data_IF_698722791951
#
_entry.id   IF_698722791951
#
_cell.length_a   1.000
_cell.length_b   1.000
_cell.length_c   1.000
_cell.angle_alpha   90.00
_cell.angle_beta   90.00
_cell.angle_gamma   90.00
#
_symmetry.space_group_name_H-M   'P 1'
#
loop_
_entity.id
_entity.type
_entity.pdbx_description
1 polymer ?
#
# COMPACT_ATOMS: atom_id res chain seq x y z
N UNK A 1 -5.96 13.58 1.36
CA UNK A 1 -4.72 14.07 1.22
C UNK A 1 -3.71 13.37 1.69
N UNK A 2 -2.70 13.64 0.01
CA UNK A 2 -1.20 12.77 0.49
C UNK A 2 -0.91 13.30 1.91
N UNK A 3 0.40 12.72 2.16
CA UNK A 3 1.48 13.21 3.21
C UNK A 3 3.09 13.37 2.81
N UNK A 4 3.66 14.15 2.32
CA UNK A 4 5.54 13.29 2.55
C UNK A 4 5.50 13.51 3.74
N UNK A 5 6.43 12.43 4.09
CA UNK A 5 7.38 12.18 5.04
C UNK A 5 8.92 12.24 5.27
N UNK A 6 9.51 12.85 6.03
CA UNK A 6 10.66 12.40 6.18
C UNK A 6 11.35 11.76 7.34
N UNK A 7 11.81 11.00 7.39
CA UNK A 7 12.78 9.82 7.76
C UNK A 7 13.98 10.42 8.47
N UNK A 8 14.18 11.33 9.53
CA UNK A 8 15.80 11.60 9.71
C UNK A 8 16.28 11.10 11.33
N UNK A 9 17.37 10.28 10.63
CA UNK A 9 18.44 9.78 12.01
C UNK A 9 19.32 10.40 12.65
N UNK A 10 19.88 11.17 13.41
CA UNK A 10 21.25 11.61 14.35
C UNK A 10 22.34 10.90 13.38
N UNK A 11 22.22 10.22 13.23
CA UNK A 11 23.49 9.11 12.26
C UNK A 11 23.40 9.76 10.81
N UNK A 12 22.99 10.39 10.37
CA UNK A 12 22.47 11.03 9.18
C UNK A 12 22.07 10.47 7.94
N UNK A 13 21.54 9.02 8.25
CA UNK A 13 20.08 8.41 7.49
C UNK A 13 19.37 9.51 7.37
N UNK A 14 18.72 9.06 6.15
CA UNK A 14 17.58 10.12 5.90
C UNK A 14 17.12 9.44 4.72
N UNK A 15 15.76 9.34 4.75
CA UNK A 15 14.65 9.38 3.65
C UNK A 15 13.39 10.08 3.79
N UNK A 16 12.72 10.04 2.27
CA UNK A 16 11.55 10.54 1.90
C UNK A 16 11.06 9.45 1.28
N UNK A 17 9.63 9.73 1.91
CA UNK A 17 8.23 8.72 1.77
C UNK A 17 7.19 9.60 1.27
N UNK A 18 5.87 8.99 0.46
CA UNK A 18 4.54 9.80 0.35
C UNK A 18 4.15 8.45 0.49
N UNK A 19 3.04 8.74 1.79
CA UNK A 19 2.25 8.11 3.19
C UNK A 19 1.40 8.82 3.53
N UNK A 20 0.04 8.07 2.86
CA UNK A 20 -1.28 8.94 2.67
C UNK A 20 -0.68 9.19 1.76
N UNK A 21 -2.46 9.52 0.76
CA UNK A 21 -2.31 10.10 -0.34
C UNK A 21 -3.55 9.71 -1.01
N UNK A 22 -5.01 9.51 -1.12
CA UNK A 22 -6.21 9.08 -1.29
C UNK A 22 -6.28 7.86 -1.33
N UNK A 23 -6.47 7.07 -0.76
CA UNK A 23 -8.40 6.61 -0.61
C UNK A 23 -8.84 7.35 -1.79
N UNK A 24 -8.11 7.74 -2.77
CA UNK A 24 -9.25 7.22 -3.93
C UNK A 24 -8.66 6.02 -4.17
N UNK A 25 -9.89 5.82 -4.36
CA UNK A 25 -10.85 4.39 -4.87
C UNK A 25 -10.27 4.41 -6.36
N UNK A 26 -8.97 4.41 -6.09
CA UNK A 26 -7.89 4.05 -7.81
C UNK A 26 -8.12 2.75 -8.39
N UNK A 27 -8.29 2.46 -9.78
CA UNK A 27 -8.05 1.30 -10.39
C UNK A 27 -6.73 0.26 -9.34
N UNK A 28 -7.12 -0.08 -8.47
CA UNK A 28 -6.17 -1.65 -7.93
C UNK A 28 -5.64 -2.24 -8.47
N UNK A 29 -6.45 -2.99 -9.59
CA UNK A 29 -5.71 -3.67 -10.91
C UNK A 29 -4.59 -2.52 -11.68
N UNK A 30 -5.09 -1.85 -12.17
CA UNK A 30 -3.66 -1.02 -12.66
C UNK A 30 -2.53 -0.35 -11.70
N UNK A 31 -2.81 -0.30 -10.56
CA UNK A 31 -1.52 -0.27 -9.10
C UNK A 31 -0.49 -1.14 -9.62
N UNK A 32 -1.42 -2.65 -9.33
CA UNK A 32 -1.06 -3.67 -8.81
C UNK A 32 0.49 -3.84 -10.60
N UNK A 33 -0.52 -3.78 -11.99
CA UNK A 33 0.70 -3.87 -12.80
C UNK A 33 1.15 -3.33 -13.32
N UNK A 34 1.28 -2.05 -12.58
CA UNK A 34 2.69 -1.15 -12.36
C UNK A 34 3.83 -1.53 -11.56
N UNK A 35 3.02 -1.25 -10.42
CA UNK A 35 4.28 -2.56 -9.45
C UNK A 35 4.63 -3.32 -10.28
N UNK A 36 4.19 -4.58 -10.87
CA UNK A 36 4.58 -5.70 -11.25
C UNK A 36 5.67 -5.67 -12.58
N UNK A 37 5.59 -4.18 -13.53
CA UNK A 37 6.25 -3.94 -14.29
C UNK A 37 7.28 -3.42 -13.77
N UNK A 38 7.39 -2.95 -12.86
CA UNK A 38 8.93 -2.32 -11.63
C UNK A 38 9.63 -3.34 -11.19
N UNK A 39 9.03 -4.54 -10.62
CA UNK A 39 9.75 -5.50 -10.00
C UNK A 39 10.45 -6.21 -10.48
N UNK A 40 12.03 -6.28 -9.69
CA UNK A 40 13.04 -6.99 -10.76
C UNK A 40 12.48 -8.23 -10.15
N UNK A 41 12.78 -8.33 -8.01
CA UNK A 41 12.93 -9.50 -7.52
C UNK A 41 12.35 -10.98 -8.08
N UNK A 42 12.37 -12.31 -8.29
CA UNK A 42 11.93 -13.06 -8.97
C UNK A 42 10.74 -13.22 -8.07
N UNK A 43 10.90 -13.51 -6.77
CA UNK A 43 9.91 -13.98 -5.78
C UNK A 43 9.02 -13.16 -5.59
N UNK A 44 9.19 -11.95 -5.22
CA UNK A 44 8.47 -11.27 -4.87
C UNK A 44 7.51 -10.95 -6.59
N UNK A 45 8.09 -10.61 -7.21
CA UNK A 45 7.25 -10.63 -8.69
C UNK A 45 6.43 -11.87 -8.82
N UNK A 46 6.72 -13.02 -8.35
CA UNK A 46 5.71 -14.09 -8.39
C UNK A 46 4.71 -14.02 -7.38
N UNK A 47 5.08 -13.34 -6.12
CA UNK A 47 4.08 -12.79 -5.28
C UNK A 47 2.67 -11.95 -5.75
N UNK A 48 3.86 -10.72 -6.24
CA UNK A 48 2.39 -9.61 -7.01
C UNK A 48 2.02 -10.49 -8.15
N UNK A 49 2.32 -11.67 -9.09
CA UNK A 49 1.46 -12.12 -10.25
C UNK A 49 0.29 -12.84 -9.47
N UNK A 50 0.76 -13.83 -7.80
CA UNK A 50 -0.45 -14.35 -7.33
C UNK A 50 -1.00 -13.66 -6.57
N UNK A 51 -0.97 -12.68 -6.24
CA UNK A 51 -2.14 -11.32 -5.77
C UNK A 51 -2.76 -10.89 -6.90
N UNK A 52 -2.08 -10.53 -8.08
CA UNK A 52 -2.94 -10.14 -9.26
C UNK A 52 -4.05 -10.88 -10.17
N UNK A 53 -3.55 -12.45 -9.41
CA UNK A 53 -4.82 -13.44 -10.29
C UNK A 53 -5.30 -14.05 -8.92
N UNK A 54 -5.97 -13.55 -7.75
CA UNK A 54 -6.30 -13.87 -6.91
C UNK A 54 -7.89 -13.30 -7.20
N UNK A 55 -9.29 -14.12 -7.13
CA UNK A 55 -10.52 -14.11 -7.47
C UNK A 55 -10.88 -12.65 -7.24
N UNK A 56 -10.71 -12.03 -6.17
CA UNK A 56 -11.02 -10.86 -5.87
C UNK A 56 -11.11 -9.67 -7.12
N UNK A 57 -9.71 -9.50 -7.75
CA UNK A 57 -8.76 -8.48 -8.47
C UNK A 57 -9.24 -9.44 -9.69
N UNK A 58 -9.65 -10.55 -9.85
CA UNK A 58 -9.80 -11.25 -10.98
C UNK A 58 -11.60 -10.70 -11.93
N UNK A 59 -12.43 -10.30 -10.41
CA UNK A 59 -13.78 -9.64 -10.73
C UNK A 59 -13.26 -8.20 -10.62
N UNK A 60 -12.42 -7.76 -10.02
CA UNK A 60 -12.36 -6.13 -10.72
C UNK A 60 -12.12 -5.72 -12.31
N UNK A 61 -11.07 -6.28 -12.99
CA UNK A 61 -10.82 -6.39 -14.04
C UNK A 61 -12.25 -6.59 -15.07
N UNK A 62 -12.59 -6.95 -14.58
CA UNK A 62 -13.94 -7.35 -15.47
C UNK A 62 -14.99 -5.97 -15.56
N UNK A 63 -14.78 -5.31 -14.45
CA UNK A 63 -15.34 -4.46 -14.13
C UNK A 63 -15.84 -2.89 -15.82
N UNK A 64 -17.30 -2.59 -16.35
CA UNK A 64 -17.00 -2.08 -17.14
C UNK A 64 -16.42 -0.11 -17.08
N UNK A 65 -16.66 -0.15 -15.63
CA UNK A 65 -16.44 1.41 -15.45
C UNK A 65 -14.90 1.15 -14.25
N UNK A 66 -13.85 1.14 -14.42
CA UNK A 66 -13.04 0.84 -13.21
C UNK A 66 -12.47 1.88 -13.01
N UNK A 67 -12.66 3.10 -13.46
CA UNK A 67 -12.26 4.60 -12.97
C UNK A 67 -13.15 4.98 -12.07
N UNK A 68 -14.39 4.47 -11.85
CA UNK A 68 -15.17 4.67 -10.51
C UNK A 68 -15.05 3.59 -9.55
N UNK A 69 -14.59 4.27 -8.21
CA UNK A 69 -14.71 3.19 -7.24
C UNK A 69 -16.29 3.00 -6.59
N UNK A 70 -16.25 1.66 -6.39
CA UNK A 70 -17.15 1.31 -5.30
C UNK A 70 -16.79 1.77 -4.37
N UNK A 71 -17.61 2.82 -3.86
CA UNK A 71 -17.78 3.47 -2.41
C UNK A 71 -18.57 2.22 -1.61
N UNK A 72 -18.35 1.76 -0.64
CA UNK A 72 -19.03 0.88 0.38
C UNK A 72 -19.88 1.55 0.77
N UNK A 73 -21.70 1.58 1.42
CA UNK A 73 -22.67 2.28 2.01
C UNK A 73 -22.08 2.32 3.61
N UNK A 74 -21.16 2.31 4.03
CA UNK A 74 -20.81 2.35 4.69
C UNK A 74 -19.92 3.80 5.26
N UNK A 75 -19.24 4.00 4.25
CA UNK A 75 -18.12 5.32 3.67
C UNK A 75 -18.86 6.12 3.16
N UNK A 76 -20.35 6.23 3.51
CA UNK A 76 -20.87 6.93 2.66
C UNK A 76 -21.53 8.00 3.58
N UNK A 77 -20.74 9.12 4.38
CA UNK A 77 -21.29 10.21 4.86
C UNK A 77 -21.73 11.58 3.71
N UNK A 78 -23.16 11.70 3.54
CA UNK A 78 -23.96 12.81 3.47
C UNK A 78 -24.01 13.53 2.16
N UNK A 79 -23.87 12.44 0.89
CA UNK A 79 -23.63 13.35 -0.51
C UNK A 79 -24.15 12.35 -1.72
N UNK A 80 -25.23 12.11 -1.66
CA UNK A 80 -25.83 11.46 -2.99
C UNK A 80 -25.33 9.83 -4.04
N UNK A 81 -24.28 9.63 -3.40
CA UNK A 81 -23.66 8.59 -3.93
C UNK A 81 -24.85 7.46 -3.23
N UNK A 82 -25.13 6.24 -4.97
CA UNK A 82 -25.51 5.41 -4.07
C UNK A 82 -24.87 4.06 -3.87
N UNK A 83 -25.79 3.41 -2.84
CA UNK A 83 -25.07 2.22 -1.51
C UNK A 83 -24.78 0.97 -2.88
N UNK A 84 -23.11 0.69 -3.06
CA UNK A 84 -22.91 -0.78 -3.69
C UNK A 84 -23.23 -2.22 -2.57
N UNK A 85 -23.66 -2.52 -2.52
CA UNK A 85 -23.84 -4.16 -2.07
C UNK A 85 -22.77 -4.81 -3.19
N UNK A 86 -22.28 -4.49 -3.62
CA UNK A 86 -20.93 -5.65 -4.40
C UNK A 86 -19.67 -5.30 -3.86
N UNK A 87 -18.98 -6.00 -4.07
CA UNK A 87 -17.50 -6.47 -3.42
C UNK A 87 -16.67 -5.02 -3.81
N UNK A 88 -16.03 -4.29 -3.30
CA UNK A 88 -15.61 -2.93 -3.95
C UNK A 88 -13.59 -3.75 -3.62
N UNK A 89 -12.70 -3.28 -3.90
CA UNK A 89 -11.55 -3.42 -4.02
C UNK A 89 -10.60 -1.82 -4.11
N UNK A 90 -9.44 -1.77 -3.21
CA UNK A 90 -8.90 -0.12 -3.31
C UNK A 90 -7.98 -0.63 -3.42
N UNK A 91 -6.58 -0.02 -3.94
CA UNK A 91 -5.10 -0.22 -3.51
C UNK A 91 -4.80 1.31 -2.43
N UNK A 92 -4.18 0.70 -1.25
CA UNK A 92 -3.52 1.75 -0.57
C UNK A 92 -1.89 1.85 -0.30
N UNK A 93 -0.89 2.24 0.48
CA UNK A 93 0.18 2.60 0.73
C UNK A 93 0.51 2.39 2.39
N UNK A 94 1.01 1.63 2.23
CA UNK A 94 1.87 1.32 4.07
C UNK A 94 3.38 1.46 3.87
N UNK A 95 3.63 1.98 5.09
CA UNK A 95 5.53 1.33 5.23
C UNK A 95 5.65 0.25 5.90
N UNK A 96 6.67 -0.32 5.47
CA UNK A 96 7.18 -1.87 5.51
C UNK A 96 8.25 -1.53 5.88
N UNK A 97 9.36 -2.64 7.02
CA UNK A 97 10.61 -2.55 7.09
C UNK A 97 10.90 -4.21 6.78
N UNK A 98 11.79 -4.97 6.25
CA UNK A 98 12.88 -5.88 6.15
C UNK A 98 13.04 -6.12 7.26
N UNK A 99 12.59 -7.74 7.92
CA UNK A 99 13.26 -8.32 9.21
C UNK A 99 14.76 -8.62 8.83
N UNK A 100 14.97 -8.89 7.70
CA UNK A 100 16.56 -9.01 7.49
C UNK A 100 17.52 -8.41 7.08
N UNK A 101 17.35 -7.25 6.32
CA UNK A 101 18.33 -6.02 5.63
C UNK A 101 18.06 -4.69 6.54
N UNK A 102 16.81 -5.18 7.37
CA UNK A 102 16.31 -3.32 7.83
C UNK A 102 15.89 -2.11 7.30
N UNK A 103 15.72 -2.96 5.53
CA UNK A 103 15.19 -1.76 4.74
C UNK A 103 14.10 -1.41 5.16
N UNK A 104 13.69 -0.16 4.99
CA UNK A 104 12.47 0.56 5.23
C UNK A 104 11.64 0.94 3.49
N UNK A 105 10.89 0.68 3.19
CA UNK A 105 9.92 0.49 1.78
C UNK A 105 8.62 1.06 1.89
N UNK A 106 8.24 1.34 0.68
CA UNK A 106 6.59 1.45 1.10
C UNK A 106 6.00 0.54 -0.08
N UNK A 107 5.14 -0.10 0.89
CA UNK A 107 4.31 -1.41 0.25
C UNK A 107 2.55 -0.78 -0.14
N UNK A 108 2.45 -1.40 -1.13
CA UNK A 108 1.12 -1.40 -2.03
C UNK A 108 0.65 -2.21 -1.25
N UNK A 109 -0.54 -2.12 -0.78
CA UNK A 109 -1.78 -3.33 -0.47
C UNK A 109 -3.00 -2.48 -0.89
N UNK A 110 -3.76 -3.90 -1.19
CA UNK A 110 -5.15 -4.11 -1.49
C UNK A 110 -6.00 -4.12 0.12
N UNK A 111 -6.96 -3.56 -0.06
CA UNK A 111 -8.23 -4.02 0.21
C UNK A 111 -9.22 -4.02 -0.46
N UNK A 112 -9.80 -5.43 0.15
CA UNK A 112 -10.93 -6.18 -0.82
C UNK A 112 -11.77 -6.13 0.50
N UNK A 113 -13.57 -6.21 -0.21
CA UNK A 113 -14.46 -6.40 1.10
C UNK A 113 -15.64 -6.92 0.58
N UNK A 114 -15.79 -8.21 0.80
CA UNK A 114 -16.77 -8.55 0.28
C UNK A 114 -17.64 -8.58 2.12
N UNK A 115 -18.74 -7.84 1.98
CA UNK A 115 -19.94 -7.28 3.33
C UNK A 115 -20.13 -8.63 3.81
N UNK A 116 -19.33 -8.54 5.40
CA UNK A 116 -18.63 -7.38 6.37
C UNK A 116 -17.54 -7.65 6.67
N UNK A 117 -16.63 -8.45 5.74
CA UNK A 117 -15.58 -8.87 6.01
C UNK A 117 -14.26 -8.14 5.36
N UNK A 118 -13.66 -7.34 5.79
CA UNK A 118 -12.21 -6.50 5.43
C UNK A 118 -10.75 -7.43 4.79
N UNK A 119 -10.71 -8.13 4.27
CA UNK A 119 -9.43 -8.49 4.06
C UNK A 119 -8.15 -7.35 3.16
N UNK A 120 -7.40 -7.33 4.13
CA UNK A 120 -5.96 -6.45 3.37
C UNK A 120 -5.06 -7.49 2.39
N UNK A 121 -4.84 -7.35 1.75
CA UNK A 121 -3.54 -8.20 0.74
C UNK A 121 -2.27 -7.35 0.42
N UNK A 122 -1.26 -7.95 1.40
CA UNK A 122 -0.06 -7.56 1.24
C UNK A 122 1.09 -7.96 0.26
N UNK A 123 2.16 -7.93 -0.31
CA UNK A 123 3.30 -8.76 -0.89
C UNK A 123 4.09 -8.61 1.19
N UNK A 124 4.38 -9.47 0.96
CA UNK A 124 4.93 -9.87 2.68
C UNK A 124 6.43 -9.72 2.73
N UNK A 125 7.05 -9.55 1.50
CA UNK A 125 8.38 -9.75 1.52
C UNK A 125 8.86 -8.63 0.61
N UNK A 126 10.37 -8.70 1.22
CA UNK A 126 10.96 -7.14 0.47
C UNK A 126 11.99 -6.77 -0.87
N UNK A 127 11.67 -5.99 -1.56
CA UNK A 127 12.08 -5.51 -2.79
C UNK A 127 13.79 -6.30 -3.26
N UNK A 128 14.42 -6.11 -2.21
CA UNK A 128 15.85 -5.92 -2.02
C UNK A 128 16.50 -7.89 -1.95
N UNK A 129 15.51 -8.49 -0.84
CA UNK A 129 16.14 -9.90 -0.42
C UNK A 129 15.23 -10.75 -0.07
N UNK A 130 13.91 -10.42 -0.61
CA UNK A 130 12.93 -11.36 -0.07
C UNK A 130 12.70 -11.96 0.98
N UNK A 131 13.14 -11.40 1.91
CA UNK A 131 12.84 -12.02 3.26
C UNK A 131 11.32 -11.26 3.96
N UNK A 132 11.18 -11.34 4.97
CA UNK A 132 9.48 -11.07 4.94
C UNK A 132 9.64 -9.28 5.83
N UNK A 133 8.51 -8.71 5.82
CA UNK A 133 8.17 -7.49 5.99
C UNK A 133 7.37 -7.19 6.93
N UNK A 134 7.69 -6.14 8.08
CA UNK A 134 7.02 -5.72 9.37
C UNK A 134 6.19 -4.32 8.74
N UNK A 135 5.02 -4.42 8.51
CA UNK A 135 4.45 -3.55 8.51
C UNK A 135 4.15 -2.51 9.34
N UNK A 136 4.90 -1.19 9.59
CA UNK A 136 4.97 -0.48 10.40
C UNK A 136 4.16 1.56 10.47
N UNK A 137 4.03 1.46 11.49
CA UNK A 137 3.60 3.29 11.66
C UNK A 137 5.07 4.04 11.33
N UNK A 138 4.88 5.54 10.88
CA UNK A 138 5.90 6.58 10.95
C UNK A 138 6.60 6.53 12.08
N UNK A 139 6.24 6.20 13.25
CA UNK A 139 6.83 6.42 14.40
C UNK A 139 7.64 5.36 15.16
N UNK A 140 7.19 3.97 14.35
CA UNK A 140 7.97 2.67 14.80
C UNK A 140 9.34 2.40 13.64
N UNK A 141 9.50 3.26 13.35
CA UNK A 141 10.97 3.06 11.96
C UNK A 141 12.36 3.54 13.42
N UNK A 142 12.74 2.46 12.81
CA UNK A 142 14.35 2.60 13.08
C UNK A 142 15.18 2.55 12.45
N UNK A 143 16.63 3.32 12.41
CA UNK A 143 17.32 3.74 11.73
C UNK A 143 18.10 2.42 10.86
N UNK A 144 18.26 1.85 10.12
CA UNK A 144 18.93 0.67 9.31
C UNK A 144 20.59 0.92 9.62
N UNK A 145 20.79 2.00 9.75
CA UNK A 145 22.57 1.85 10.27
C UNK A 145 23.21 1.64 11.53
N UNK A 146 22.51 2.55 12.35
CA UNK A 146 21.90 2.92 13.83
C UNK A 146 21.03 2.11 14.96
N UNK A 147 20.13 1.53 14.42
CA UNK A 147 19.18 0.74 15.07
C UNK A 147 18.25 1.67 15.90
N UNK A 148 18.76 3.15 16.06
CA UNK A 148 18.06 4.24 16.91
C UNK A 148 16.69 5.07 16.18
N UNK A 149 15.75 4.91 17.10
CA UNK A 149 14.27 5.71 16.51
C UNK A 149 14.81 7.23 15.52
N UNK A 150 14.12 7.24 14.56
CA UNK A 150 14.48 8.06 13.48
C UNK A 150 13.14 9.21 14.03
N UNK A 151 13.46 10.32 13.66
CA UNK A 151 12.39 11.44 13.89
C UNK A 151 12.01 11.77 12.31
N UNK A 152 10.45 11.40 12.66
CA UNK A 152 8.96 11.51 11.24
C UNK A 152 8.87 13.01 11.54
N UNK A 153 9.09 13.70 10.26
CA UNK A 153 8.52 15.25 9.81
C UNK A 153 7.82 15.26 8.88
N UNK A 154 6.00 15.50 8.90
CA UNK A 154 5.44 15.82 7.87
C UNK A 154 5.58 16.63 6.78
N UNK A 155 6.32 16.86 5.50
CA UNK A 155 6.22 17.85 4.68
C UNK A 155 5.30 18.39 4.13
N UNK A 156 5.03 19.74 3.70
CA UNK A 156 3.85 20.15 3.13
C UNK A 156 4.35 20.28 1.27
N UNK A 157 2.80 19.71 0.86
CA UNK A 157 3.31 19.13 -0.22
C UNK A 157 3.28 21.15 -1.21
N UNK A 158 4.01 21.31 -1.69
CA UNK A 158 4.57 22.61 -2.56
C UNK A 158 3.49 22.54 -3.99
#
# INVERSE_FOLDING_TARGET
MSARYELACECGWHRSYWLGGDTFLRDAYSDLERELASEQHPEVRRMWEALLNSPQLQLEKQRPDRSKPYVPAFLHGRRGLQASSKPFVYSGWELGVCRECAQVERYLHIVTAQTPEQEKLHPSLCRACANEVTIVTVNDVHCPACSRPVASRRKAIE
#
